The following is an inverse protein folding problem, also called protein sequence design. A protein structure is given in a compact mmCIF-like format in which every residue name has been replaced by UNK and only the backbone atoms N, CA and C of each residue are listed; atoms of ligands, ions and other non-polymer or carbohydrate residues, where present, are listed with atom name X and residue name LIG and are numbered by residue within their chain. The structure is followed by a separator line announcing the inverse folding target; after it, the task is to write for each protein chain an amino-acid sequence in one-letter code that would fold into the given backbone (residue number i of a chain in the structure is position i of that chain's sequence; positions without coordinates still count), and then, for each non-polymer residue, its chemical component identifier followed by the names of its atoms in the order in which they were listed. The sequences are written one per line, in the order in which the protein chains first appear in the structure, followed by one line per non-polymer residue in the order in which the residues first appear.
data_IF_778432081393
#
_entry.id   IF_778432081393
#
_cell.length_a   1.000
_cell.length_b   1.000
_cell.length_c   1.000
_cell.angle_alpha   90.00
_cell.angle_beta   90.00
_cell.angle_gamma   90.00
#
_symmetry.space_group_name_H-M   'P 1'
#
loop_
_entity.id
_entity.type
_entity.pdbx_description
1 polymer ?
#
# COMPACT_ATOMS: atom_id res chain seq x y z
N UNK A 1 -9.27 -12.54 -12.25
CA UNK A 1 -10.97 -12.65 -12.15
C UNK A 1 -11.40 -11.75 -10.86
N UNK A 2 -11.63 -10.43 -11.17
CA UNK A 2 -11.68 -9.41 -9.78
C UNK A 2 -12.74 -10.22 -9.13
N UNK A 3 -13.22 -10.19 -8.21
CA UNK A 3 -14.02 -10.23 -7.19
C UNK A 3 -15.33 -9.37 -7.62
N UNK A 4 -16.53 -9.82 -7.08
CA UNK A 4 -17.76 -9.02 -7.30
C UNK A 4 -17.42 -8.03 -6.30
N UNK A 5 -18.35 -6.53 -6.15
CA UNK A 5 -17.63 -5.49 -5.57
C UNK A 5 -17.90 -5.93 -3.89
N UNK A 6 -16.52 -5.40 -3.33
CA UNK A 6 -15.95 -5.50 -1.85
C UNK A 6 -16.17 -7.34 -1.71
N UNK A 7 -15.93 -8.25 -2.24
CA UNK A 7 -15.26 -9.50 -2.21
C UNK A 7 -13.62 -9.54 -2.62
N UNK A 8 -13.32 -10.01 -1.67
CA UNK A 8 -11.64 -10.52 -1.72
C UNK A 8 -11.94 -11.35 -2.74
N UNK A 9 -10.91 -11.39 -4.24
CA UNK A 9 -10.32 -12.29 -5.06
C UNK A 9 -10.37 -13.57 -4.71
N UNK A 10 -10.23 -15.00 -5.26
CA UNK A 10 -10.12 -16.12 -4.67
C UNK A 10 -8.41 -16.45 -4.79
N UNK A 11 -7.52 -15.25 -5.45
CA UNK A 11 -6.36 -15.65 -5.31
C UNK A 11 -5.75 -14.63 -3.74
N UNK A 12 -6.24 -13.43 -3.14
CA UNK A 12 -6.16 -12.89 -1.63
C UNK A 12 -6.52 -13.76 -1.10
N UNK A 13 -7.97 -14.19 -0.68
CA UNK A 13 -8.53 -15.22 -0.16
C UNK A 13 -7.97 -16.07 0.32
N UNK A 14 -7.18 -17.11 -0.86
CA UNK A 14 -6.14 -18.34 -0.87
C UNK A 14 -4.39 -17.87 0.37
N UNK A 15 -4.39 -16.98 -0.81
CA UNK A 15 -3.08 -16.53 0.39
C UNK A 15 -3.25 -16.09 2.00
N UNK A 16 -4.18 -15.27 2.42
CA UNK A 16 -4.69 -15.16 3.76
C UNK A 16 -4.78 -16.74 4.43
N UNK A 17 -5.57 -17.99 3.66
CA UNK A 17 -6.04 -18.93 4.48
C UNK A 17 -4.44 -19.66 4.60
N UNK A 18 -3.76 -19.90 3.95
CA UNK A 18 -2.61 -20.47 3.81
C UNK A 18 -1.19 -19.84 5.33
N UNK A 19 -1.79 -18.86 5.36
CA UNK A 19 -0.85 -18.13 6.50
C UNK A 19 0.36 -17.58 6.92
N UNK A 20 0.69 -17.84 5.57
CA UNK A 20 2.54 -17.46 5.52
C UNK A 20 2.74 -16.43 5.00
N UNK A 21 3.44 -15.83 5.02
CA UNK A 21 3.94 -14.16 4.66
C UNK A 21 3.80 -14.32 3.19
N UNK A 22 3.24 -13.16 2.66
CA UNK A 22 3.13 -12.91 1.33
C UNK A 22 3.87 -11.94 0.87
N UNK A 23 4.80 -12.39 -0.89
CA UNK A 23 6.08 -11.88 -0.81
C UNK A 23 5.37 -11.84 -2.46
N UNK A 24 4.97 -10.08 -2.85
CA UNK A 24 4.93 -10.16 -4.31
C UNK A 24 6.04 -10.03 -5.19
N UNK A 25 6.23 -11.20 -6.47
CA UNK A 25 7.21 -11.06 -7.03
C UNK A 25 7.09 -10.32 -8.51
N UNK A 26 5.91 -9.04 -8.72
CA UNK A 26 5.42 -8.32 -9.44
C UNK A 26 6.16 -7.10 -9.03
N UNK A 27 6.50 -6.96 -7.71
CA UNK A 27 6.80 -5.73 -7.09
C UNK A 27 7.98 -6.06 -6.00
N UNK A 28 8.70 -6.61 -5.64
CA UNK A 28 10.15 -7.11 -5.03
C UNK A 28 9.91 -6.06 -4.06
N UNK A 29 10.86 -6.68 -2.96
CA UNK A 29 10.77 -5.73 -1.48
C UNK A 29 12.68 -5.78 -1.92
N UNK A 30 13.07 -4.84 -2.67
CA UNK A 30 14.27 -4.29 -3.22
C UNK A 30 14.36 -3.07 -3.93
N UNK A 31 15.75 -2.50 -4.19
CA UNK A 31 15.53 -1.49 -5.48
C UNK A 31 14.93 -0.94 -6.24
N UNK A 32 14.87 -2.74 -6.84
CA UNK A 32 14.16 -2.72 -8.68
C UNK A 32 12.43 -1.95 -8.29
N UNK A 33 11.92 -1.79 -7.22
CA UNK A 33 10.44 -1.12 -6.69
C UNK A 33 10.97 0.34 -6.18
N UNK A 34 11.68 0.54 -6.06
CA UNK A 34 12.39 1.89 -5.26
C UNK A 34 12.79 2.92 -6.39
N UNK A 35 13.50 2.05 -7.67
CA UNK A 35 14.29 2.76 -7.95
C UNK A 35 13.78 2.63 -9.73
N UNK A 36 13.47 3.72 -10.77
CA UNK A 36 13.30 2.83 -12.41
C UNK A 36 14.61 3.57 -12.64
N UNK A 37 15.42 1.69 -12.51
CA UNK A 37 17.22 1.88 -12.71
C UNK A 37 17.10 1.45 -14.43
N UNK A 38 16.33 1.51 -15.33
CA UNK A 38 16.35 1.48 -17.00
C UNK A 38 16.52 3.09 -17.33
N UNK A 39 15.61 4.08 -16.40
CA UNK A 39 16.09 5.47 -17.05
C UNK A 39 16.49 6.79 -15.48
N UNK A 40 16.58 7.59 -16.03
CA UNK A 40 17.13 8.55 -14.57
C UNK A 40 16.72 8.58 -13.78
N UNK A 41 16.08 7.33 -13.38
CA UNK A 41 15.07 7.63 -11.73
C UNK A 41 14.04 8.39 -11.52
N UNK A 42 13.56 9.31 -12.82
CA UNK A 42 12.80 10.41 -12.69
C UNK A 42 13.28 12.01 -12.44
N UNK A 43 14.87 11.54 -12.79
CA UNK A 43 15.47 12.95 -12.24
C UNK A 43 16.01 13.18 -10.92
N UNK A 44 15.84 11.96 -9.74
CA UNK A 44 16.20 11.81 -8.93
C UNK A 44 17.61 12.56 -8.61
N UNK A 45 18.18 13.53 -7.21
CA UNK A 45 19.34 13.78 -7.12
C UNK A 45 20.18 12.97 -6.34
N UNK A 46 21.60 12.86 -6.60
CA UNK A 46 22.54 11.96 -5.65
C UNK A 46 21.96 11.70 -4.47
N UNK A 47 21.63 12.75 -3.41
CA UNK A 47 21.65 12.55 -2.31
C UNK A 47 20.16 11.77 -1.58
N UNK A 48 19.64 11.82 -2.74
CA UNK A 48 17.94 11.03 -2.58
C UNK A 48 18.01 9.44 -3.00
N UNK A 49 19.10 9.42 -3.85
CA UNK A 49 19.26 8.07 -4.42
C UNK A 49 19.93 7.72 -3.40
N UNK A 50 21.21 8.17 -2.82
CA UNK A 50 21.96 7.63 -2.10
C UNK A 50 21.23 7.26 -0.35
N UNK A 51 20.39 8.17 -0.35
CA UNK A 51 19.09 7.73 0.84
C UNK A 51 18.72 6.48 0.26
N UNK A 52 18.00 6.35 -0.85
CA UNK A 52 17.28 5.02 -1.04
C UNK A 52 17.91 3.77 -1.09
N UNK A 53 19.48 3.71 -1.60
CA UNK A 53 19.98 2.62 -1.33
C UNK A 53 19.95 2.40 0.05
N UNK A 54 20.20 3.14 1.23
CA UNK A 54 20.32 2.51 2.68
C UNK A 54 18.65 1.90 2.95
N UNK A 55 17.80 2.00 2.21
CA UNK A 55 16.72 1.87 3.14
C UNK A 55 16.49 0.17 3.39
N UNK A 56 15.68 -0.35 3.78
CA UNK A 56 15.50 -1.34 4.08
C UNK A 56 13.63 -2.06 4.34
N UNK A 57 13.24 -2.93 3.74
CA UNK A 57 11.88 -2.94 3.65
C UNK A 57 11.86 -4.06 4.89
N UNK A 58 10.41 -3.49 5.57
CA UNK A 58 9.80 -3.96 6.98
C UNK A 58 8.35 -4.25 6.87
N UNK A 59 7.62 -5.13 7.51
CA UNK A 59 6.27 -5.29 7.44
C UNK A 59 6.06 -4.12 8.65
N UNK A 60 4.39 -3.89 8.46
CA UNK A 60 3.70 -3.29 9.91
C UNK A 60 4.22 -4.12 11.00
N UNK A 61 4.00 -5.43 11.03
CA UNK A 61 4.42 -5.80 12.17
C UNK A 61 5.53 -6.07 12.44
N UNK A 62 7.17 -5.89 11.95
CA UNK A 62 7.66 -5.53 12.29
C UNK A 62 8.24 -4.25 12.98
N UNK A 63 7.53 -3.05 12.83
CA UNK A 63 7.62 -1.68 12.78
C UNK A 63 7.41 -1.52 14.19
N UNK A 64 5.94 -2.24 14.28
CA UNK A 64 5.01 -1.62 15.70
C UNK A 64 5.15 -3.31 16.14
N UNK A 65 5.69 -4.29 16.81
CA UNK A 65 5.99 -5.17 17.70
C UNK A 65 4.93 -5.23 18.90
N UNK A 66 4.31 -4.14 19.42
CA UNK A 66 3.86 -4.00 20.70
C UNK A 66 2.90 -2.97 20.79
N UNK A 67 2.26 -2.89 19.47
CA UNK A 67 0.93 -2.24 19.72
C UNK A 67 0.09 -2.45 20.80
N UNK A 68 -0.37 -1.51 21.61
CA UNK A 68 -1.12 -2.26 22.43
C UNK A 68 -2.34 -2.41 22.45
N UNK A 69 -3.28 -1.63 21.45
CA UNK A 69 -4.43 -1.95 20.74
C UNK A 69 -4.60 -2.67 19.67
N UNK A 70 -3.36 -3.49 19.08
CA UNK A 70 -3.38 -4.35 18.20
C UNK A 70 -3.07 -3.56 16.98
N UNK A 71 -2.50 -4.05 15.65
CA UNK A 71 -2.49 -3.10 14.34
C UNK A 71 -3.93 -3.32 13.81
N UNK A 72 -4.27 -1.77 13.70
CA UNK A 72 -5.62 -2.14 13.07
C UNK A 72 -5.59 -1.36 11.38
N UNK A 73 -6.29 -2.15 10.38
CA UNK A 73 -6.12 -1.39 9.00
C UNK A 73 -6.51 0.11 8.85
N UNK A 74 -8.03 -0.04 9.74
CA UNK A 74 -8.85 1.46 9.75
C UNK A 74 -9.13 1.57 11.35
N UNK A 75 -8.47 2.47 11.98
CA UNK A 75 -8.86 3.00 13.62
C UNK A 75 -9.88 3.65 13.00
N UNK A 76 -11.10 3.94 13.71
CA UNK A 76 -12.07 4.78 13.80
C UNK A 76 -12.26 5.41 12.41
N UNK A 77 -12.38 6.19 11.80
CA UNK A 77 -12.18 7.03 11.09
C UNK A 77 -10.93 6.99 9.97
N UNK A 78 -11.14 6.98 8.66
CA UNK A 78 -10.28 7.90 7.81
C UNK A 78 -9.76 9.14 7.83
N UNK A 79 -9.02 10.02 8.17
CA UNK A 79 -8.58 11.27 8.16
C UNK A 79 -7.98 12.21 7.27
N UNK A 80 -7.84 13.52 6.60
CA UNK A 80 -7.16 13.99 6.05
C UNK A 80 -5.44 13.75 6.62
N UNK A 81 -5.21 14.26 8.11
CA UNK A 81 -4.26 13.84 8.50
C UNK A 81 -3.51 12.99 8.67
N UNK A 82 -4.08 11.64 8.42
CA UNK A 82 -3.31 10.48 8.52
C UNK A 82 -2.25 10.41 6.72
N UNK A 83 -2.51 11.33 6.18
CA UNK A 83 -2.17 11.58 4.89
C UNK A 83 -0.53 12.61 5.39
N UNK A 84 0.52 11.67 5.58
CA UNK A 84 1.72 12.74 5.97
C UNK A 84 2.79 12.46 4.60
N UNK A 85 3.06 13.57 4.04
CA UNK A 85 4.70 12.97 3.04
C UNK A 85 5.72 12.89 3.58
N UNK A 86 6.25 11.63 3.34
CA UNK A 86 7.32 10.91 3.33
C UNK A 86 8.40 12.03 2.31
N UNK A 87 9.60 11.32 1.88
CA UNK A 87 10.75 12.15 0.80
C UNK A 87 10.39 11.52 -0.13
N UNK A 88 9.81 11.01 -0.95
CA UNK A 88 9.42 10.96 -2.32
C UNK A 88 8.38 12.36 -2.69
N UNK A 89 8.82 12.79 -3.61
CA UNK A 89 8.16 14.01 -4.85
C UNK A 89 6.63 13.36 -4.82
N UNK A 90 5.58 13.07 -4.26
CA UNK A 90 4.77 12.82 -4.85
C UNK A 90 3.26 13.17 -3.99
N UNK A 91 3.58 14.28 -3.77
CA UNK A 91 2.64 15.39 -2.98
C UNK A 91 1.71 15.16 -3.98
N UNK A 92 1.55 15.48 -5.27
CA UNK A 92 0.32 15.46 -6.15
C UNK A 92 -1.00 14.45 -5.60
N UNK A 93 -0.22 13.08 -5.85
CA UNK A 93 -0.90 11.91 -5.29
C UNK A 93 -1.37 12.14 -4.23
N UNK A 94 -0.62 12.43 -2.63
CA UNK A 94 -1.19 12.52 -1.54
C UNK A 94 -2.04 13.23 -1.44
N UNK A 95 -2.12 14.76 -2.30
CA UNK A 95 -2.94 15.38 -2.19
C UNK A 95 -4.46 15.10 -2.37
N UNK A 96 -4.51 13.84 -3.47
CA UNK A 96 -5.78 13.11 -3.76
C UNK A 96 -6.39 12.12 -2.62
N UNK A 97 -5.50 11.73 -1.66
CA UNK A 97 -6.04 10.82 -1.18
C UNK A 97 -6.06 11.65 0.32
N UNK A 98 -5.78 12.60 0.58
CA UNK A 98 -6.32 13.89 1.60
C UNK A 98 -7.42 14.35 0.92
N UNK A 99 -7.88 14.85 -0.11
CA UNK A 99 -9.35 14.92 -0.74
C UNK A 99 -10.41 13.51 -0.74
N UNK A 100 -9.91 12.68 -1.13
CA UNK A 100 -10.68 11.57 -0.54
C UNK A 100 -10.82 11.19 0.71
N UNK A 101 -10.00 11.19 1.60
CA UNK A 101 -10.62 11.18 3.14
C UNK A 101 -11.44 12.42 3.87
N UNK A 102 -11.22 13.48 2.90
CA UNK A 102 -12.65 14.41 3.40
C UNK A 102 -13.83 14.01 3.27
N UNK A 103 -14.45 12.73 2.59
CA UNK A 103 -15.36 11.82 2.29
C UNK A 103 -15.38 10.79 3.53
N UNK A 104 -15.74 10.03 4.47
CA UNK A 104 -16.14 8.52 4.89
C UNK A 104 -16.15 7.57 4.11
N UNK A 105 -15.70 6.75 4.30
CA UNK A 105 -15.73 5.40 3.17
C UNK A 105 -15.04 5.22 2.17
N UNK A 106 -14.86 6.51 1.80
CA UNK A 106 -14.33 6.89 0.13
C UNK A 106 -13.07 6.09 -0.13
N UNK A 107 -12.21 6.00 0.64
CA UNK A 107 -10.55 5.36 1.13
C UNK A 107 -11.00 4.11 1.27
N UNK A 108 -11.80 3.36 2.21
CA UNK A 108 -12.44 2.47 2.48
C UNK A 108 -12.97 1.46 1.54
N UNK A 109 -13.86 2.06 0.78
CA UNK A 109 -14.49 1.77 -0.24
C UNK A 109 -13.43 1.05 -1.22
N UNK A 110 -12.21 1.44 -1.49
CA UNK A 110 -11.14 1.05 -2.15
C UNK A 110 -10.48 -0.26 -1.60
N UNK A 111 -10.67 -0.38 -0.47
CA UNK A 111 -9.97 -1.42 -0.15
C UNK A 111 -11.06 -2.66 -0.46
N UNK A 112 -10.20 -4.00 -0.92
CA UNK A 112 -11.25 -5.44 -0.63
C UNK A 112 -10.37 -6.41 1.23
N UNK A 113 -9.37 -6.08 1.48
CA UNK A 113 -9.18 -6.52 2.19
C UNK A 113 -9.24 -5.44 3.49
N UNK A 114 -10.43 -5.60 4.28
CA UNK A 114 -10.91 -5.27 5.35
C UNK A 114 -9.81 -5.10 7.03
N UNK A 115 -9.49 -6.23 7.38
CA UNK A 115 -8.94 -6.49 8.16
C UNK A 115 -7.16 -6.86 8.18
N UNK A 116 -6.21 -6.39 9.00
CA UNK A 116 -5.14 -7.32 9.21
C UNK A 116 -5.26 -8.72 9.69
N UNK A 117 -4.27 -9.40 8.42
CA UNK A 117 -4.37 -10.44 8.07
C UNK A 117 -2.46 -11.02 8.62
N UNK A 118 -2.08 -12.04 9.20
CA UNK A 118 -1.38 -12.79 8.76
C UNK A 118 -0.11 -12.99 7.76
N UNK A 119 -0.50 -13.56 6.70
CA UNK A 119 -0.38 -13.26 5.66
C UNK A 119 0.89 -11.47 5.10
N UNK A 120 -0.07 -10.83 5.58
CA UNK A 120 -0.06 -9.13 4.97
C UNK A 120 -0.31 -9.07 3.91
N UNK A 121 -1.17 -9.68 3.26
CA UNK A 121 -1.48 -9.42 1.75
C UNK A 121 -2.84 -8.47 1.90
N UNK A 122 -2.54 -6.98 0.80
CA UNK A 122 -3.65 -6.33 0.81
C UNK A 122 -4.10 -6.08 -0.16
N UNK A 123 -5.47 -6.00 -0.75
CA UNK A 123 -5.70 -5.27 -2.47
C UNK A 123 -6.62 -4.49 -2.24
N UNK A 124 -6.67 -3.74 -3.37
CA UNK A 124 -7.38 -2.52 -3.48
C UNK A 124 -8.00 -2.14 -5.02
N UNK A 125 -9.21 -1.54 -5.27
CA UNK A 125 -9.18 -1.37 -6.31
C UNK A 125 -8.66 0.31 -6.90
N UNK A 126 -7.98 -0.17 -8.11
CA UNK A 126 -7.66 1.09 -9.00
C UNK A 126 -9.04 1.11 -9.79
N UNK A 127 -9.03 2.41 -10.66
CA UNK A 127 -9.37 2.79 -11.79
C UNK A 127 -8.18 3.38 -12.82
N UNK A 128 -7.76 2.45 -13.63
CA UNK A 128 -6.75 2.61 -14.64
C UNK A 128 -7.41 2.49 -15.91
N UNK A 129 -7.19 3.49 -16.55
CA UNK A 129 -7.56 3.90 -17.96
C UNK A 129 -9.42 4.07 -18.00
N UNK A 130 -10.36 4.23 -17.09
CA UNK A 130 -11.51 3.74 -17.18
C UNK A 130 -12.34 2.36 -16.54
N UNK A 131 -11.21 1.55 -16.66
CA UNK A 131 -11.23 0.71 -16.35
C UNK A 131 -11.07 0.13 -14.35
N UNK A 132 -11.78 -0.40 -14.08
CA UNK A 132 -11.60 -1.53 -12.49
C UNK A 132 -10.45 -2.34 -12.46
N UNK A 133 -9.50 -2.10 -11.52
CA UNK A 133 -8.32 -3.51 -11.23
C UNK A 133 -7.94 -3.40 -10.40
N UNK A 134 -7.71 -4.80 -9.68
CA UNK A 134 -7.88 -5.27 -8.21
C UNK A 134 -6.22 -5.20 -8.59
N UNK A 135 -5.69 -4.39 -7.78
CA UNK A 135 -3.87 -4.08 -7.02
C UNK A 135 -3.55 -4.72 -6.17
#
# INVERSE_FOLDING_TARGET
LAGADGQLSPFVQRIIREGSAFTDHEFPANSQSLLDTANDNGGLDQRTQALFETLVWRRLSQVYEEAEEGMQLFKKSISPEDVRQGKLADCYFLSCLAALAEVPGRIESLFNTKEVNYAGIYSINFFVNGQRQEV
#
